data_IF_780783311142
#
_entry.id   IF_780783311142
#
_cell.length_a   1.000
_cell.length_b   1.000
_cell.length_c   1.000
_cell.angle_alpha   90.00
_cell.angle_beta   90.00
_cell.angle_gamma   90.00
#
_symmetry.space_group_name_H-M   'P 1'
#
loop_
_entity.id
_entity.type
_entity.pdbx_description
1 polymer ?
#
# COMPACT_ATOMS: atom_id res chain seq x y z
N UNK A 1 35.95 8.58 38.37
CA UNK A 1 35.06 9.69 38.08
C UNK A 1 35.14 9.92 36.55
N UNK A 2 35.77 9.35 35.61
CA UNK A 2 35.46 9.22 34.14
C UNK A 2 34.29 8.55 33.76
N UNK A 3 34.16 7.32 34.17
CA UNK A 3 33.40 6.11 34.17
C UNK A 3 31.99 6.33 34.48
N UNK A 4 31.63 7.53 35.80
CA UNK A 4 30.72 8.08 36.09
C UNK A 4 29.93 8.87 35.20
N UNK A 5 30.16 10.13 34.17
CA UNK A 5 29.84 10.94 33.81
C UNK A 5 29.50 10.40 32.75
N UNK A 6 30.29 9.40 32.32
CA UNK A 6 29.81 8.65 30.58
C UNK A 6 28.25 8.01 30.99
N UNK A 7 27.94 7.60 32.47
CA UNK A 7 26.49 6.76 32.35
C UNK A 7 25.68 7.53 32.98
N UNK A 8 25.95 8.71 32.96
CA UNK A 8 24.85 9.81 33.21
C UNK A 8 24.51 10.49 31.83
N UNK A 9 25.73 10.70 31.33
CA UNK A 9 25.66 11.02 29.67
C UNK A 9 24.47 10.11 29.07
N UNK A 10 24.45 8.82 29.53
CA UNK A 10 24.30 7.59 28.84
C UNK A 10 22.33 7.89 29.12
N UNK A 11 22.47 7.72 30.33
CA UNK A 11 21.12 8.38 30.84
C UNK A 11 20.38 9.36 30.35
N UNK A 12 21.02 10.77 29.74
CA UNK A 12 20.20 11.66 29.46
C UNK A 12 20.17 11.16 28.44
N UNK A 13 20.83 10.27 27.41
CA UNK A 13 20.13 10.40 25.52
C UNK A 13 19.15 9.07 25.99
N UNK A 14 19.12 8.58 26.51
CA UNK A 14 17.67 8.17 26.46
C UNK A 14 16.00 7.84 27.47
N UNK A 15 16.27 9.43 27.57
CA UNK A 15 15.14 10.05 28.47
C UNK A 15 14.48 10.86 27.70
N UNK A 16 14.04 10.95 26.76
CA UNK A 16 13.42 12.07 25.55
C UNK A 16 12.54 10.93 25.13
N UNK A 17 11.16 10.50 24.94
CA UNK A 17 10.28 9.87 24.05
C UNK A 17 10.00 7.97 25.00
N UNK A 18 9.36 8.16 26.03
CA UNK A 18 9.03 6.77 26.75
C UNK A 18 7.59 7.72 26.52
N UNK A 19 6.70 8.24 25.93
CA UNK A 19 5.40 8.64 26.21
C UNK A 19 4.67 7.04 25.66
N UNK A 20 3.53 6.72 26.75
CA UNK A 20 2.90 5.83 27.28
C UNK A 20 2.72 5.32 25.25
N UNK A 21 2.71 4.06 25.61
CA UNK A 21 2.41 3.15 24.17
C UNK A 21 0.68 2.67 24.16
N UNK A 22 0.30 4.06 23.52
CA UNK A 22 -1.63 4.14 23.15
C UNK A 22 -1.54 2.79 22.54
N UNK A 23 -3.12 2.60 23.04
CA UNK A 23 -3.89 1.54 22.74
C UNK A 23 -3.40 1.22 20.95
N UNK A 24 -3.84 0.39 20.68
CA UNK A 24 -3.48 -0.67 19.61
C UNK A 24 -4.34 -0.05 17.56
N UNK A 25 -5.53 0.69 18.70
CA UNK A 25 -6.38 1.21 17.98
C UNK A 25 -6.45 2.90 17.33
N UNK A 26 -5.65 2.94 17.85
CA UNK A 26 -4.88 4.43 17.03
C UNK A 26 -3.34 4.23 16.58
N UNK A 27 -3.20 3.82 15.73
CA UNK A 27 -1.66 4.26 14.77
C UNK A 27 -1.71 5.65 14.46
N UNK A 28 -1.75 6.63 14.94
CA UNK A 28 -1.79 7.91 14.17
C UNK A 28 -0.55 7.37 12.79
N UNK A 29 -1.00 7.49 11.43
CA UNK A 29 -0.20 7.38 10.51
C UNK A 29 0.74 8.53 9.96
N UNK A 30 1.60 8.53 10.57
CA UNK A 30 2.59 9.18 10.62
C UNK A 30 3.50 9.47 8.72
N UNK A 31 3.59 10.50 8.32
CA UNK A 31 4.13 11.05 6.75
C UNK A 31 5.47 11.29 6.90
N UNK A 32 6.07 11.26 6.10
CA UNK A 32 7.20 11.90 5.31
C UNK A 32 6.47 13.28 4.56
N UNK A 33 6.63 14.77 5.20
CA UNK A 33 6.70 15.02 3.95
C UNK A 33 8.19 16.16 3.56
N UNK A 34 8.68 16.16 2.37
CA UNK A 34 9.19 16.82 1.68
C UNK A 34 8.86 18.38 1.68
N UNK A 35 9.57 19.22 2.62
CA UNK A 35 9.52 20.95 2.42
C UNK A 35 10.89 21.35 1.68
N UNK A 36 9.85 22.38 0.67
CA UNK A 36 11.21 22.96 -0.25
C UNK A 36 10.65 24.67 -0.12
N UNK A 37 11.85 25.25 -0.34
CA UNK A 37 11.75 26.45 -0.74
C UNK A 37 12.43 27.54 -1.69
N UNK A 38 11.11 28.04 -2.01
CA UNK A 38 10.66 28.71 -3.19
C UNK A 38 11.96 29.86 -3.43
N UNK A 39 13.02 30.12 -4.21
CA UNK A 39 13.47 31.43 -4.42
C UNK A 39 12.73 32.34 -4.91
N UNK A 40 13.15 33.80 -4.49
CA UNK A 40 12.10 34.77 -4.82
C UNK A 40 12.49 35.11 -6.26
N UNK A 41 13.35 34.52 -7.10
CA UNK A 41 13.69 34.53 -8.76
C UNK A 41 12.71 33.47 -9.50
N UNK A 42 12.04 32.51 -9.13
CA UNK A 42 11.63 32.04 -9.65
C UNK A 42 9.88 32.32 -9.42
N UNK A 43 9.48 33.10 -7.93
CA UNK A 43 8.33 33.39 -7.94
C UNK A 43 7.69 34.93 -9.00
N UNK A 44 6.60 34.62 -9.92
CA UNK A 44 5.98 35.64 -10.68
C UNK A 44 5.33 36.86 -9.72
N UNK A 45 6.17 37.22 -9.26
CA UNK A 45 5.27 38.31 -8.63
C UNK A 45 4.01 38.68 -8.72
N UNK A 46 3.95 39.55 -9.90
CA UNK A 46 2.71 39.55 -10.93
C UNK A 46 1.44 39.07 -10.89
N UNK A 47 1.75 38.03 -11.18
CA UNK A 47 0.99 36.84 -11.17
C UNK A 47 0.42 36.17 -10.15
N UNK A 48 1.19 36.06 -8.60
CA UNK A 48 1.18 35.97 -7.64
C UNK A 48 1.25 34.21 -8.35
N UNK A 49 2.15 33.43 -8.95
CA UNK A 49 2.25 31.90 -9.24
C UNK A 49 4.19 31.76 -9.68
N UNK A 50 3.76 30.60 -9.36
CA UNK A 50 5.04 29.84 -10.25
C UNK A 50 4.66 28.27 -11.14
N UNK A 51 6.08 28.43 -11.73
CA UNK A 51 5.60 27.44 -12.87
C UNK A 51 5.80 26.47 -12.52
N UNK A 52 5.32 25.16 -12.45
CA UNK A 52 5.64 23.67 -11.79
C UNK A 52 6.96 23.10 -12.63
N UNK A 53 7.32 23.59 -13.93
CA UNK A 53 8.48 23.35 -14.49
C UNK A 53 9.51 23.69 -13.88
N UNK A 54 9.46 25.05 -13.56
CA UNK A 54 10.79 25.62 -12.92
C UNK A 54 11.17 25.33 -11.21
N UNK A 55 10.44 24.19 -10.79
CA UNK A 55 10.45 23.49 -9.87
C UNK A 55 12.10 23.00 -9.30
N UNK A 56 12.23 22.68 -10.16
CA UNK A 56 13.62 22.20 -10.11
C UNK A 56 14.64 23.06 -9.73
N UNK A 57 14.41 24.02 -9.39
CA UNK A 57 15.46 25.38 -8.96
C UNK A 57 15.02 25.58 -7.04
N UNK A 58 13.99 24.81 -6.77
CA UNK A 58 13.68 24.53 -5.51
C UNK A 58 14.53 23.92 -4.65
N UNK A 59 15.23 24.99 -3.18
CA UNK A 59 15.79 23.99 -2.65
C UNK A 59 15.39 23.23 -1.23
N UNK A 60 15.88 22.32 -1.36
CA UNK A 60 15.04 21.46 -0.63
C UNK A 60 15.47 21.93 1.39
N UNK A 61 14.38 21.87 2.03
CA UNK A 61 14.71 22.84 3.58
C UNK A 61 15.01 20.84 4.00
N UNK A 62 14.50 19.73 3.59
CA UNK A 62 14.80 18.60 4.43
C UNK A 62 13.13 17.68 4.23
N UNK A 63 13.19 16.78 5.39
CA UNK A 63 12.21 16.12 5.51
C UNK A 63 11.56 16.08 6.90
N UNK A 64 9.98 16.15 7.22
CA UNK A 64 9.48 16.55 8.62
C UNK A 64 7.94 15.08 8.48
N UNK A 65 8.57 14.17 9.61
CA UNK A 65 7.68 13.56 10.12
C UNK A 65 6.98 13.53 10.56
N UNK A 66 5.33 13.98 10.52
CA UNK A 66 4.27 14.37 11.32
C UNK A 66 3.20 13.74 10.78
N UNK A 67 1.66 13.63 11.78
CA UNK A 67 0.42 13.10 11.55
C UNK A 67 -0.42 13.52 10.16
N UNK A 68 -0.67 12.96 9.84
CA UNK A 68 -2.08 13.10 8.53
C UNK A 68 -2.78 13.85 8.97
N UNK A 69 -3.38 13.83 9.95
CA UNK A 69 -4.47 14.58 9.93
C UNK A 69 -4.22 15.56 10.88
N UNK A 70 -2.66 16.57 10.98
CA UNK A 70 -2.18 18.13 11.56
C UNK A 70 -2.91 18.78 10.29
N UNK A 71 -3.03 20.27 10.54
CA UNK A 71 -3.41 21.36 10.16
C UNK A 71 -2.26 21.49 9.77
N UNK A 72 -1.94 22.31 8.34
CA UNK A 72 -0.72 23.07 7.84
C UNK A 72 -0.54 24.31 8.86
N UNK A 73 -1.50 24.67 9.37
CA UNK A 73 -1.34 25.85 10.49
C UNK A 73 -0.19 25.65 11.24
N UNK A 74 -0.78 24.33 12.35
CA UNK A 74 -0.04 23.59 13.24
C UNK A 74 1.57 23.17 12.37
N UNK A 75 1.25 22.72 11.31
CA UNK A 75 2.75 22.50 10.79
C UNK A 75 3.59 23.32 10.67
N UNK A 76 3.36 24.70 10.80
CA UNK A 76 3.84 26.03 10.69
C UNK A 76 4.89 25.70 11.76
N UNK A 77 4.54 25.70 13.41
CA UNK A 77 5.00 25.55 14.79
C UNK A 77 5.78 24.39 14.48
N UNK A 78 5.90 23.32 14.08
CA UNK A 78 6.50 22.01 13.91
C UNK A 78 8.02 22.17 12.92
N UNK A 79 8.00 22.64 11.79
CA UNK A 79 8.67 23.26 10.69
C UNK A 79 9.96 24.62 11.30
N UNK A 80 9.14 25.53 12.04
CA UNK A 80 9.84 26.05 13.10
C UNK A 80 11.00 25.93 13.80
N UNK A 81 10.07 24.96 15.18
CA UNK A 81 10.76 24.08 15.98
C UNK A 81 12.06 23.46 15.11
N UNK A 82 11.94 22.75 14.11
CA UNK A 82 13.07 21.42 13.46
C UNK A 82 14.10 22.87 12.91
N UNK A 83 13.07 23.61 12.03
CA UNK A 83 13.95 24.56 11.29
C UNK A 83 14.62 25.37 11.20
N UNK A 84 13.91 26.52 12.50
CA UNK A 84 14.16 27.41 12.90
C UNK A 84 15.45 28.10 13.82
N UNK A 85 16.10 26.94 13.64
CA UNK A 85 17.65 26.81 14.30
C UNK A 85 18.65 27.37 13.10
N UNK A 86 18.19 27.09 11.98
CA UNK A 86 19.27 27.60 10.91
C UNK A 86 19.04 28.89 10.48
N UNK A 87 19.86 30.18 10.61
CA UNK A 87 19.93 31.16 10.18
C UNK A 87 19.89 31.24 8.31
N UNK A 88 19.81 29.96 7.26
CA UNK A 88 18.94 30.44 6.04
C UNK A 88 17.60 30.02 6.09
N UNK A 89 16.64 29.86 7.35
CA UNK A 89 15.39 29.41 6.96
C UNK A 89 14.71 30.32 6.82
N UNK A 90 13.70 30.46 6.13
CA UNK A 90 13.27 32.10 5.96
C UNK A 90 12.34 32.18 7.42
N UNK A 91 12.29 33.31 8.30
CA UNK A 91 11.37 33.72 9.78
C UNK A 91 10.09 33.54 9.49
N UNK A 92 9.63 34.50 8.25
CA UNK A 92 8.08 34.39 7.92
C UNK A 92 8.02 34.17 6.06
N UNK A 93 7.01 33.01 6.35
CA UNK A 93 6.87 32.60 4.83
C UNK A 93 5.15 32.22 5.03
N UNK A 94 4.97 32.03 3.83
CA UNK A 94 3.96 31.63 2.99
C UNK A 94 3.91 29.84 2.57
N UNK A 95 2.62 29.04 2.72
CA UNK A 95 2.79 28.40 1.80
C UNK A 95 2.37 27.89 0.76
N UNK A 96 2.59 27.32 -0.27
CA UNK A 96 2.08 27.49 -1.36
C UNK A 96 1.67 25.75 -1.84
N UNK A 97 0.67 25.90 -2.80
CA UNK A 97 0.22 24.50 -3.50
C UNK A 97 0.45 24.29 -4.99
N UNK A 98 0.51 23.30 -5.12
CA UNK A 98 0.57 22.84 -6.25
C UNK A 98 -1.14 22.98 -7.02
N UNK A 99 -1.36 23.60 -7.85
CA UNK A 99 -3.12 23.73 -8.91
C UNK A 99 -2.18 23.74 -10.25
N UNK A 100 -3.04 23.01 -10.84
CA UNK A 100 -2.95 22.61 -12.16
C UNK A 100 -0.93 22.52 -12.37
N UNK A 101 -0.82 23.19 -12.96
CA UNK A 101 0.56 23.19 -13.62
C UNK A 101 1.39 24.81 -12.75
N UNK A 102 0.74 25.03 -11.47
CA UNK A 102 1.17 26.44 -11.24
C UNK A 102 1.20 26.00 -9.72
N UNK A 103 2.41 26.63 -9.10
CA UNK A 103 2.25 26.84 -7.32
C UNK A 103 1.45 27.86 -7.34
N UNK A 104 0.56 28.28 -6.12
CA UNK A 104 -0.50 29.22 -6.12
C UNK A 104 -0.38 29.41 -4.43
N UNK A 105 -0.29 30.95 -3.78
CA UNK A 105 -0.54 30.77 -2.22
C UNK A 105 -1.73 30.61 -2.05
N UNK A 106 -1.39 29.70 -0.65
CA UNK A 106 -2.15 29.39 0.56
C UNK A 106 -2.58 30.20 1.18
N UNK A 107 -3.55 30.68 1.29
CA UNK A 107 -4.47 32.17 1.99
C UNK A 107 -4.14 31.16 3.49
N UNK A 108 -4.10 32.37 4.69
CA UNK A 108 -4.17 32.02 5.78
C UNK A 108 -5.75 30.80 6.51
N UNK A 109 -6.84 31.48 6.04
CA UNK A 109 -7.65 31.10 6.17
C UNK A 109 -8.23 29.31 5.88
N UNK A 110 -7.38 29.11 4.63
CA UNK A 110 -7.19 27.98 3.84
C UNK A 110 -5.90 27.09 5.05
N UNK A 111 -5.06 27.45 5.80
CA UNK A 111 -3.71 27.06 6.69
C UNK A 111 -4.87 25.94 7.62
N UNK A 112 -5.79 26.80 8.14
CA UNK A 112 -6.22 25.93 8.83
C UNK A 112 -7.72 25.16 8.71
N UNK A 113 -7.62 24.96 7.50
CA UNK A 113 -8.82 24.05 6.90
C UNK A 113 -7.92 23.04 5.96
N UNK A 114 -6.79 23.40 5.30
CA UNK A 114 -6.04 22.21 4.86
C UNK A 114 -5.26 21.47 5.76
N UNK A 115 -4.97 20.18 5.31
CA UNK A 115 -4.27 19.07 6.38
C UNK A 115 -3.28 18.54 5.44
N UNK A 116 -2.05 17.99 6.35
CA UNK A 116 -0.76 17.76 5.55
C UNK A 116 -1.21 15.89 4.37
N UNK A 117 -2.80 15.66 4.67
CA UNK A 117 -2.78 13.99 3.87
C UNK A 117 -3.25 15.01 2.87
N UNK A 118 -3.73 16.33 2.64
CA UNK A 118 -3.64 16.68 1.08
C UNK A 118 -2.65 16.82 0.61
N UNK A 119 -1.38 17.26 0.78
CA UNK A 119 -0.30 17.38 0.60
C UNK A 119 0.11 15.84 -0.14
N UNK A 120 -0.06 15.11 0.05
CA UNK A 120 -0.22 13.35 -0.43
C UNK A 120 -1.05 12.90 -1.55
N UNK A 121 -0.41 11.64 -2.41
CA UNK A 121 -1.04 10.82 -3.39
C UNK A 121 -2.40 10.62 -2.39
N UNK A 122 -3.22 10.54 -3.14
CA UNK A 122 -3.74 10.95 -4.47
C UNK A 122 -4.19 12.01 -4.52
N UNK A 123 -4.01 13.06 -3.92
CA UNK A 123 -4.75 14.71 -3.69
C UNK A 123 -3.43 15.37 -4.73
N UNK A 124 -2.48 14.97 -4.11
CA UNK A 124 -0.82 15.30 -4.70
C UNK A 124 -0.24 14.65 -5.89
N UNK A 125 0.67 15.00 -6.70
CA UNK A 125 1.68 13.61 -7.20
C UNK A 125 2.98 13.15 -6.21
N UNK A 126 3.06 14.14 -4.89
CA UNK A 126 4.16 13.27 -4.22
C UNK A 126 3.93 14.28 -2.84
N UNK A 127 4.61 13.58 -1.29
CA UNK A 127 4.14 14.22 -0.35
C UNK A 127 5.44 15.27 -0.46
N UNK A 128 4.81 16.02 -0.95
CA UNK A 128 5.76 17.45 -1.18
C UNK A 128 4.61 18.92 -0.78
N UNK A 129 5.54 19.70 0.38
CA UNK A 129 4.90 21.23 0.59
C UNK A 129 5.95 22.31 0.42
N UNK A 130 5.81 23.33 -0.37
CA UNK A 130 6.55 24.14 -0.51
C UNK A 130 5.77 25.67 -0.01
N UNK A 131 7.07 26.08 -0.15
CA UNK A 131 7.32 27.70 0.71
C UNK A 131 7.97 29.09 0.32
N UNK A 132 7.43 29.94 0.56
CA UNK A 132 7.69 31.08 -0.21
C UNK A 132 8.31 32.14 1.17
N UNK A 133 9.47 32.68 1.20
CA UNK A 133 9.56 33.39 2.06
C UNK A 133 8.84 35.02 1.64
N UNK A 134 8.54 35.74 3.01
CA UNK A 134 7.32 36.74 2.73
C UNK A 134 6.10 36.35 3.75
N UNK A 135 5.82 37.82 4.06
CA UNK A 135 4.70 38.15 4.96
C UNK A 135 3.40 38.01 3.88
N UNK A 136 2.35 37.76 4.83
CA UNK A 136 0.92 37.83 3.88
C UNK A 136 0.35 39.69 3.69
N UNK A 137 1.28 40.06 4.26
CA UNK A 137 0.61 41.84 4.32
C UNK A 137 1.48 42.68 3.34
N UNK A 138 2.45 42.21 2.77
CA UNK A 138 2.91 42.67 1.26
C UNK A 138 2.38 42.87 0.03
N UNK A 139 1.23 43.38 0.45
CA UNK A 139 0.23 43.50 -0.85
C UNK A 139 -0.15 45.01 -1.03
N UNK A 140 1.29 45.67 -0.61
CA UNK A 140 1.45 47.62 -0.93
C UNK A 140 2.41 47.39 -2.16
N UNK A 141 1.66 47.73 -3.13
CA UNK A 141 2.10 47.99 -4.66
C UNK A 141 1.76 47.02 -5.60
N UNK A 142 0.24 47.56 -5.77
CA UNK A 142 0.05 47.28 -7.29
C UNK A 142 -0.60 48.77 -7.89
N UNK A 143 -0.31 49.61 -8.72
CA UNK A 143 -0.74 50.84 -9.46
C UNK A 143 -2.46 50.34 -10.06
N UNK A 144 -3.38 50.71 -9.36
CA UNK A 144 -4.66 50.35 -9.96
C UNK A 144 -4.81 50.72 -11.09
N UNK A 145 -5.45 50.44 -11.70
CA UNK A 145 -6.82 50.19 -12.71
C UNK A 145 -6.61 49.39 -14.37
N UNK A 146 -7.72 48.34 -14.14
CA UNK A 146 -8.59 48.40 -15.33
C UNK A 146 -8.21 46.88 -16.33
N UNK A 147 -8.79 45.87 -16.20
CA UNK A 147 -10.24 45.99 -16.89
C UNK A 147 -10.27 43.88 -16.23
N UNK A 148 -11.56 43.87 -15.57
CA UNK A 148 -12.16 42.36 -15.65
C UNK A 148 -11.80 41.51 -16.75
N UNK A 149 -11.52 40.42 -15.81
CA UNK A 149 -12.51 38.90 -16.15
C UNK A 149 -12.61 38.29 -15.06
N UNK A 150 -14.02 38.51 -14.80
CA UNK A 150 -14.50 37.79 -13.90
C UNK A 150 -14.92 36.54 -14.69
N UNK A 151 -13.65 35.47 -14.36
CA UNK A 151 -14.51 34.42 -14.49
C UNK A 151 -15.27 33.79 -13.03
N UNK A 152 -17.16 33.72 -13.32
CA UNK A 152 -17.25 33.50 -12.67
C UNK A 152 -17.72 32.17 -12.48
N UNK A 153 -17.62 31.67 -11.07
CA UNK A 153 -17.82 30.41 -10.76
C UNK A 153 -19.41 30.11 -11.50
N UNK A 154 -19.49 29.27 -11.96
CA UNK A 154 -21.03 28.67 -11.96
C UNK A 154 -20.80 27.00 -11.85
N UNK A 155 -21.54 26.50 -11.69
CA UNK A 155 -21.52 25.05 -11.07
C UNK A 155 -22.36 24.11 -12.10
N UNK A 156 -21.23 22.58 -12.45
CA UNK A 156 -21.94 21.65 -12.95
C UNK A 156 -21.66 20.76 -12.06
N UNK A 157 -23.28 20.58 -11.61
CA UNK A 157 -23.57 19.32 -11.00
C UNK A 157 -24.06 18.31 -12.11
N UNK A 158 -23.15 17.37 -12.66
CA UNK A 158 -24.08 15.49 -12.76
C UNK A 158 -23.30 14.65 -12.61
N UNK A 159 -22.76 13.77 -11.42
CA UNK A 159 -23.53 12.49 -11.72
C UNK A 159 -23.31 11.37 -12.56
N UNK A 160 -23.13 10.47 -11.54
CA UNK A 160 -23.20 8.68 -11.79
C UNK A 160 -24.23 8.73 -13.21
N UNK A 161 -23.78 7.91 -13.85
CA UNK A 161 -24.56 6.54 -14.47
C UNK A 161 -23.90 5.95 -15.54
N UNK A 162 -23.83 4.47 -15.15
CA UNK A 162 -24.15 3.37 -16.08
C UNK A 162 -24.57 3.44 -17.77
N UNK A 163 -24.30 2.03 -18.45
CA UNK A 163 -25.09 2.22 -19.32
C UNK A 163 -24.81 0.34 -19.64
N UNK A 164 -26.89 0.43 -19.19
CA UNK A 164 -27.01 -0.82 -19.92
C UNK A 164 -28.44 -0.60 -20.43
N UNK A 165 -28.37 -0.71 -22.05
CA UNK A 165 -29.66 -1.39 -22.56
C UNK A 165 -30.10 -0.05 -22.96
N UNK A 166 -30.69 0.15 -24.20
CA UNK A 166 -31.42 -0.69 -25.65
C UNK A 166 -31.85 0.16 -26.56
N UNK A 167 -31.85 -0.71 -27.92
CA UNK A 167 -32.41 -0.57 -29.18
C UNK A 167 -32.61 0.89 -30.13
N UNK A 168 -32.65 1.17 -31.43
CA UNK A 168 -33.08 0.11 -32.41
C UNK A 168 -32.26 1.01 -33.51
N UNK A 169 -31.52 -0.63 -34.52
CA UNK A 169 -32.04 -1.13 -35.45
C UNK A 169 -32.08 -0.28 -36.55
N UNK A 170 -31.34 -0.76 -37.47
CA UNK A 170 -31.00 -1.23 -39.30
C UNK A 170 -30.44 -2.32 -39.40
N UNK A 171 -30.83 -4.05 -39.84
CA UNK A 171 -30.45 -4.62 -40.77
C UNK A 171 -29.07 -4.80 -41.16
N UNK A 172 -28.31 -5.96 -41.94
CA UNK A 172 -29.00 -6.87 -42.28
C UNK A 172 -28.11 -8.52 -41.89
N UNK A 173 -28.96 -9.08 -41.17
CA UNK A 173 -29.07 -11.01 -41.79
C UNK A 173 -27.75 -11.53 -42.00
N UNK A 174 -27.19 -12.43 -41.11
CA UNK A 174 -27.67 -13.85 -41.38
C UNK A 174 -28.20 -14.80 -40.47
N UNK A 175 -29.77 -15.42 -40.59
CA UNK A 175 -30.64 -16.41 -39.84
C UNK A 175 -29.79 -17.08 -38.80
N UNK A 176 -30.83 -17.93 -38.07
CA UNK A 176 -30.52 -18.55 -36.86
C UNK A 176 -31.93 -19.60 -37.00
N UNK A 177 -32.33 -20.65 -36.90
CA UNK A 177 -33.44 -21.52 -36.25
C UNK A 177 -33.43 -21.73 -35.46
N UNK A 178 -34.75 -21.13 -34.54
CA UNK A 178 -35.03 -21.78 -33.17
C UNK A 178 -35.45 -22.78 -32.70
N UNK A 179 -35.01 -23.80 -31.85
CA UNK A 179 -35.93 -24.10 -30.91
C UNK A 179 -35.27 -24.92 -29.37
N UNK A 180 -35.81 -24.03 -28.36
CA UNK A 180 -35.69 -25.36 -26.85
C UNK A 180 -37.44 -25.11 -27.05
N UNK A 181 -37.22 -26.32 -26.03
CA UNK A 181 -37.36 -26.23 -24.51
C UNK A 181 -36.79 -27.84 -24.17
N UNK A 182 -36.23 -27.42 -22.83
CA UNK A 182 -36.70 -28.66 -21.21
C UNK A 182 -35.87 -30.08 -22.26
N UNK A 183 -34.69 -30.40 -21.28
CA UNK A 183 -34.54 -31.87 -20.37
C UNK A 183 -33.79 -31.55 -19.40
N UNK A 184 -33.87 -32.27 -18.75
CA UNK A 184 -33.07 -32.37 -17.08
C UNK A 184 -31.39 -32.85 -17.52
N UNK A 185 -30.54 -32.13 -16.37
CA UNK A 185 -29.49 -33.21 -15.99
C UNK A 185 -29.29 -33.80 -15.65
N UNK A 186 -28.92 -35.34 -16.34
CA UNK A 186 -28.44 -36.74 -16.28
C UNK A 186 -26.86 -36.62 -16.65
N UNK A 187 -25.82 -36.48 -15.09
CA UNK A 187 -24.46 -36.94 -15.07
C UNK A 187 -24.80 -38.56 -14.96
N UNK A 188 -23.98 -38.95 -16.25
CA UNK A 188 -24.16 -40.37 -15.65
C UNK A 188 -22.81 -40.72 -14.97
N UNK A 189 -23.17 -41.95 -13.86
CA UNK A 189 -22.37 -41.94 -13.25
C UNK A 189 -23.13 -44.07 -13.05
N UNK A 190 -21.62 -44.42 -13.51
CA UNK A 190 -21.60 -46.30 -13.52
C UNK A 190 -22.34 -46.81 -12.27
N UNK A 191 -23.39 -47.37 -12.32
CA UNK A 191 -23.90 -48.32 -11.51
C UNK A 191 -24.35 -49.27 -11.75
N UNK A 192 -24.51 -50.64 -11.63
CA UNK A 192 -24.59 -51.72 -12.11
C UNK A 192 -26.57 -52.23 -11.90
N UNK A 193 -26.82 -52.68 -12.84
CA UNK A 193 -28.25 -54.24 -13.05
C UNK A 193 -28.28 -54.62 -11.40
N UNK A 194 -29.31 -54.28 -10.74
CA UNK A 194 -29.91 -55.60 -9.99
C UNK A 194 -31.39 -55.41 -10.21
N UNK A 195 -32.44 -56.29 -10.61
CA UNK A 195 -33.31 -56.90 -10.51
C UNK A 195 -34.06 -57.09 -9.18
N UNK A 196 -35.22 -56.37 -8.74
CA UNK A 196 -36.11 -56.84 -7.70
C UNK A 196 -37.16 -57.15 -8.02
N UNK A 197 -38.18 -57.64 -8.65
CA UNK A 197 -39.27 -57.60 -8.42
C UNK A 197 -39.84 -58.66 -7.87
N UNK A 198 -40.92 -58.24 -7.27
CA UNK A 198 -41.91 -58.66 -6.33
C UNK A 198 -42.52 -59.93 -7.15
N UNK A 199 -42.70 -61.19 -6.10
CA UNK A 199 -43.29 -61.92 -6.25
C UNK A 199 -42.95 -62.18 -4.62
N UNK A 200 -44.35 -62.24 -3.74
CA UNK A 200 -44.85 -63.23 -2.56
C UNK A 200 -45.16 -64.34 -3.47
N UNK A 201 -44.81 -65.63 -2.93
CA UNK A 201 -45.28 -66.85 -2.74
C UNK A 201 -44.67 -67.51 -1.52
N UNK A 202 -45.19 -67.84 -0.48
CA UNK A 202 -44.71 -68.93 0.36
C UNK A 202 -44.40 -70.41 -0.01
N UNK A 203 -43.49 -70.58 0.60
CA UNK A 203 -43.19 -72.17 1.11
C UNK A 203 -42.12 -71.95 1.96
N UNK A 204 -42.44 -72.93 3.36
CA UNK A 204 -41.40 -73.14 4.14
C UNK A 204 -40.46 -74.47 3.60
N UNK A 205 -38.79 -74.07 4.22
CA UNK A 205 -38.17 -75.17 4.04
C UNK A 205 -37.30 -74.59 5.04
N UNK A 206 -37.12 -75.25 6.48
CA UNK A 206 -36.22 -76.12 7.22
C UNK A 206 -35.03 -76.18 6.76
N UNK A 207 -33.78 -76.50 5.99
CA UNK A 207 -32.53 -76.88 6.10
C UNK A 207 -31.18 -76.71 6.51
N UNK A 208 -30.48 -77.64 7.22
CA UNK A 208 -29.26 -76.80 7.84
C UNK A 208 -28.13 -76.34 7.12
N UNK A 209 -28.54 -75.27 5.68
CA UNK A 209 -27.13 -75.01 4.81
C UNK A 209 -27.60 -73.76 4.95
N UNK A 210 -27.84 -73.00 5.54
CA UNK A 210 -27.91 -71.45 5.84
C UNK A 210 -26.70 -71.23 6.84
N UNK A 211 -26.02 -71.88 7.53
CA UNK A 211 -24.57 -71.78 8.25
C UNK A 211 -23.38 -71.31 7.68
N UNK A 212 -23.38 -72.05 6.32
CA UNK A 212 -22.18 -72.01 5.50
C UNK A 212 -22.14 -70.59 5.12
N UNK A 213 -22.74 -70.12 4.49
CA UNK A 213 -22.98 -69.16 3.64
C UNK A 213 -23.13 -67.53 4.50
N UNK A 214 -23.75 -67.53 5.78
CA UNK A 214 -23.40 -66.70 6.79
C UNK A 214 -22.22 -66.92 7.19
N UNK A 215 -21.25 -67.37 7.52
CA UNK A 215 -19.77 -67.72 7.73
C UNK A 215 -18.90 -67.34 6.75
N UNK A 216 -19.46 -67.08 5.57
CA UNK A 216 -18.67 -66.81 4.28
C UNK A 216 -18.77 -65.11 3.81
N UNK A 217 -19.69 -64.82 4.23
CA UNK A 217 -20.51 -63.45 4.12
C UNK A 217 -19.56 -62.56 5.14
N UNK A 218 -20.07 -63.37 6.35
CA UNK A 218 -19.07 -62.41 7.42
C UNK A 218 -17.76 -62.26 7.25
N UNK A 219 -16.79 -63.53 6.64
CA UNK A 219 -15.17 -63.55 6.67
C UNK A 219 -14.79 -62.41 5.30
N UNK A 220 -15.89 -62.13 4.36
CA UNK A 220 -16.37 -60.99 3.22
C UNK A 220 -16.06 -59.94 3.83
N UNK A 221 -16.88 -59.19 4.69
CA UNK A 221 -17.24 -58.21 5.40
C UNK A 221 -15.55 -57.74 6.28
N UNK A 222 -14.81 -59.00 6.91
CA UNK A 222 -13.89 -58.82 7.30
C UNK A 222 -12.45 -58.09 6.46
N UNK A 223 -12.93 -59.14 5.50
CA UNK A 223 -11.64 -58.52 4.62
C UNK A 223 -11.86 -57.21 3.80
N UNK A 224 -12.84 -57.23 3.34
CA UNK A 224 -13.52 -55.80 3.27
C UNK A 224 -12.69 -54.40 4.16
N UNK A 225 -13.49 -54.51 5.62
CA UNK A 225 -12.81 -54.16 6.51
C UNK A 225 -10.92 -53.76 7.01
N UNK A 226 -10.68 -55.30 6.21
CA UNK A 226 -9.31 -55.17 6.84
C UNK A 226 -8.66 -54.18 5.46
N UNK A 227 -9.64 -53.86 4.21
CA UNK A 227 -9.01 -53.02 3.08
C UNK A 227 -9.02 -51.86 3.66
N UNK A 228 -10.69 -50.96 4.00
CA UNK A 228 -10.18 -50.15 4.58
C UNK A 228 -9.17 -49.47 5.28
N UNK A 229 -9.14 -50.26 6.47
CA UNK A 229 -7.80 -50.33 7.50
C UNK A 229 -6.77 -49.70 6.50
N UNK A 230 -6.15 -50.57 5.91
CA UNK A 230 -4.90 -50.80 5.26
C UNK A 230 -4.71 -49.29 4.03
N UNK A 231 -6.22 -49.28 3.61
CA UNK A 231 -6.17 -47.79 3.09
C UNK A 231 -5.96 -46.43 4.05
N UNK A 232 -6.35 -46.70 4.69
CA UNK A 232 -6.47 -45.77 5.96
C UNK A 232 -4.98 -45.31 6.57
N UNK A 233 -4.44 -46.67 6.48
CA UNK A 233 -2.58 -46.17 7.39
C UNK A 233 -2.09 -46.14 5.73
N UNK A 234 -2.38 -46.24 4.52
CA UNK A 234 -1.55 -45.60 3.68
C UNK A 234 -1.73 -44.59 3.25
N UNK A 235 -2.81 -43.64 3.11
CA UNK A 235 -3.09 -42.35 3.64
C UNK A 235 -2.09 -41.59 4.68
N UNK A 236 -2.43 -42.68 5.54
CA UNK A 236 -1.81 -41.65 7.17
C UNK A 236 -0.27 -41.79 6.84
N UNK A 237 0.22 -42.91 6.18
CA UNK A 237 1.63 -42.76 5.64
C UNK A 237 1.68 -41.64 4.91
N UNK A 238 1.25 -41.60 3.91
CA UNK A 238 1.47 -40.44 2.94
C UNK A 238 1.43 -38.93 3.32
N UNK A 239 0.21 -38.40 4.15
CA UNK A 239 0.56 -37.47 4.69
C UNK A 239 2.14 -36.87 6.16
N UNK A 240 1.99 -37.94 6.59
CA UNK A 240 3.20 -38.09 7.24
C UNK A 240 4.69 -37.67 6.42
N UNK A 241 4.63 -38.40 5.38
CA UNK A 241 5.94 -37.86 4.36
C UNK A 241 5.87 -36.91 3.78
N UNK A 242 4.70 -36.35 3.37
CA UNK A 242 4.42 -34.54 2.62
C UNK A 242 4.47 -33.81 3.90
N UNK A 243 4.16 -33.88 5.07
CA UNK A 243 4.42 -32.93 6.50
C UNK A 243 6.28 -33.28 6.40
N UNK A 244 6.92 -34.53 6.21
CA UNK A 244 8.22 -34.24 6.36
C UNK A 244 9.24 -33.61 5.01
N UNK A 245 8.08 -34.04 3.80
CA UNK A 245 8.47 -32.91 2.92
C UNK A 245 8.99 -31.66 3.10
N UNK A 246 7.35 -31.18 3.38
CA UNK A 246 7.04 -29.55 3.69
C UNK A 246 8.04 -29.32 4.95
N UNK A 247 8.43 -29.89 6.12
CA UNK A 247 9.74 -29.26 6.78
C UNK A 247 11.08 -29.22 6.45
N UNK A 248 11.43 -29.75 5.70
CA UNK A 248 12.61 -29.77 4.82
C UNK A 248 12.41 -28.74 3.62
N UNK A 249 11.72 -28.55 3.15
CA UNK A 249 11.62 -27.18 2.11
C UNK A 249 11.86 -26.09 2.98
N UNK A 250 10.40 -26.12 4.29
CA UNK A 250 10.57 -24.73 5.16
C UNK A 250 12.28 -24.72 5.53
N UNK A 251 13.20 -25.66 6.09
CA UNK A 251 14.76 -25.52 6.58
C UNK A 251 14.98 -25.06 5.34
N UNK A 252 14.98 -25.69 4.22
CA UNK A 252 15.89 -25.03 3.17
C UNK A 252 15.44 -23.24 2.89
N UNK A 253 14.84 -23.13 2.77
CA UNK A 253 13.98 -21.99 2.43
C UNK A 253 14.51 -20.73 3.51
N UNK A 254 14.26 -21.43 4.75
CA UNK A 254 15.11 -20.54 6.15
C UNK A 254 16.88 -20.51 6.03
N UNK A 255 17.36 -21.35 5.59
CA UNK A 255 19.11 -21.17 5.39
C UNK A 255 19.34 -20.58 4.39
N UNK A 256 18.29 -20.65 3.58
CA UNK A 256 18.77 -19.65 2.19
C UNK A 256 18.30 -18.06 2.46
N UNK A 257 17.75 -17.76 3.39
CA UNK A 257 17.32 -16.62 3.88
C UNK A 257 18.38 -16.02 4.82
N UNK A 258 18.34 -16.65 6.15
CA UNK A 258 19.46 -16.50 6.77
C UNK A 258 20.70 -16.22 5.92
N UNK A 259 21.59 -16.94 4.99
CA UNK A 259 22.63 -16.73 4.35
C UNK A 259 22.50 -15.47 3.53
N UNK A 260 21.40 -14.93 2.65
CA UNK A 260 20.66 -13.82 2.32
C UNK A 260 21.28 -12.63 3.33
N UNK A 261 20.69 -12.98 4.53
CA UNK A 261 20.84 -11.95 5.45
C UNK A 261 21.49 -11.57 5.82
N UNK A 262 22.98 -12.60 6.35
CA UNK A 262 24.22 -12.65 6.48
C UNK A 262 25.11 -12.12 5.36
N UNK A 263 24.92 -12.59 4.21
CA UNK A 263 25.68 -11.05 2.64
C UNK A 263 25.47 -9.89 2.68
N UNK A 264 23.67 -9.37 3.29
CA UNK A 264 23.41 -8.31 3.32
C UNK A 264 24.47 -7.67 4.37
N UNK A 265 24.14 -8.16 5.61
CA UNK A 265 25.18 -7.82 6.78
C UNK A 265 26.71 -7.25 6.19
N UNK A 266 27.12 -7.82 5.69
CA UNK A 266 28.42 -7.91 5.25
C UNK A 266 28.54 -6.97 4.18
N UNK A 267 27.44 -6.54 3.65
CA UNK A 267 27.80 -5.82 2.21
C UNK A 267 27.38 -4.48 2.52
N UNK A 268 26.34 -4.78 4.22
CA UNK A 268 26.32 -2.93 4.76
C UNK A 268 27.41 -2.23 5.84
N UNK A 269 27.88 -3.56 6.16
CA UNK A 269 29.37 -3.28 6.96
C UNK A 269 30.33 -2.52 6.06
N UNK A 270 30.72 -3.76 4.78
CA UNK A 270 31.69 -2.59 4.00
C UNK A 270 31.35 -1.35 3.42
N UNK A 271 29.91 -1.23 2.90
CA UNK A 271 29.84 0.01 2.55
C UNK A 271 29.71 1.01 3.52
N UNK A 272 29.70 1.07 4.66
CA UNK A 272 29.76 1.55 6.55
C UNK A 272 31.42 1.92 6.09
N UNK A 273 32.46 1.45 5.63
CA UNK A 273 33.74 1.85 5.82
C UNK A 273 33.22 1.93 4.98
N UNK A 274 33.26 1.59 3.51
CA UNK A 274 33.69 3.05 2.29
C UNK A 274 33.24 4.37 2.56
N UNK A 275 32.06 4.77 3.26
CA UNK A 275 31.20 6.28 3.70
C UNK A 275 32.42 6.34 4.81
N UNK A 276 32.60 5.91 5.52
CA UNK A 276 33.84 6.50 6.86
C UNK A 276 34.88 6.83 5.86
N UNK A 277 35.79 5.97 5.29
CA UNK A 277 36.98 6.68 4.22
C UNK A 277 36.80 7.38 3.12
N UNK A 278 35.69 7.48 2.51
CA UNK A 278 34.90 8.92 1.87
C UNK A 278 34.89 10.11 2.64
N UNK A 279 34.17 9.90 4.03
CA UNK A 279 34.07 10.99 4.73
C UNK A 279 35.51 11.59 5.07
N UNK A 280 36.70 11.05 5.82
CA UNK A 280 37.63 11.09 5.83
C UNK A 280 38.14 12.02 5.18
N UNK A 281 38.38 11.49 3.36
CA UNK A 281 39.16 11.80 2.89
C UNK A 281 38.15 13.18 2.26
N UNK A 282 36.71 13.38 2.27
CA UNK A 282 36.01 14.72 1.97
C UNK A 282 36.93 15.95 2.77
N UNK A 283 36.79 15.32 4.42
CA UNK A 283 37.25 15.94 5.76
C UNK A 283 38.44 16.91 5.12
N UNK A 284 39.29 15.82 5.09
CA UNK A 284 40.77 16.19 4.52
C UNK A 284 40.67 17.43 3.30
N UNK A 285 40.55 17.13 2.20
CA UNK A 285 40.42 17.91 1.36
C UNK A 285 39.89 19.24 1.32
N UNK A 286 38.53 19.45 2.51
CA UNK A 286 38.39 20.37 3.17
C UNK A 286 39.11 21.42 3.36
N UNK A 287 39.73 21.04 4.86
CA UNK A 287 40.73 21.62 5.48
C UNK A 287 41.73 22.05 4.61
N UNK A 288 41.94 21.00 3.80
CA UNK A 288 43.03 21.66 2.73
C UNK A 288 43.17 22.77 2.10
N UNK A 289 41.58 22.45 1.34
CA UNK A 289 41.05 24.02 0.67
C UNK A 289 41.04 25.36 1.97
N UNK A 290 40.43 25.24 2.38
CA UNK A 290 40.39 25.95 3.79
C UNK A 290 41.59 26.88 4.71
N UNK A 291 43.01 25.85 4.25
CA UNK A 291 44.09 26.20 4.59
C UNK A 291 44.82 27.26 3.77
N UNK A 292 44.72 26.71 2.31
CA UNK A 292 44.87 27.23 0.60
C UNK A 292 44.02 28.86 0.57
N UNK A 293 42.85 29.07 1.16
CA UNK A 293 42.09 30.14 0.79
C UNK A 293 42.43 31.16 1.94
N UNK A 294 42.96 30.76 3.63
CA UNK A 294 43.38 31.29 4.49
C UNK A 294 44.92 32.46 4.23
N UNK A 295 45.60 31.05 3.51
CA UNK A 295 46.99 31.52 3.12
C UNK A 295 46.84 32.45 1.71
N UNK A 296 45.97 32.35 1.00
CA UNK A 296 45.65 33.47 -0.22
C UNK A 296 45.71 34.59 0.81
N UNK A 297 44.02 34.81 1.46
CA UNK A 297 43.68 35.91 1.92
C UNK A 297 44.77 36.88 3.20
N UNK A 298 45.25 35.93 3.61
CA UNK A 298 46.65 36.76 4.16
C UNK A 298 47.76 37.49 3.04
N UNK A 299 48.24 36.83 2.69
CA UNK A 299 49.06 37.06 1.29
C UNK A 299 48.31 38.42 0.60
N UNK A 300 47.16 38.53 0.27
CA UNK A 300 46.43 39.38 -0.53
C UNK A 300 46.33 40.53 1.00
N UNK A 301 46.17 40.61 2.01
CA UNK A 301 46.38 41.45 2.80
C UNK A 301 47.45 42.18 3.17
N UNK A 302 47.94 40.90 3.26
CA UNK A 302 50.01 41.87 3.05
C UNK A 302 50.44 42.75 2.26
N UNK A 303 49.71 42.20 0.96
CA UNK A 303 49.94 43.33 -0.48
C UNK A 303 49.19 44.08 -0.34
N UNK A 304 48.01 44.44 -0.06
CA UNK A 304 46.92 45.58 0.29
C UNK A 304 47.69 46.66 1.52
N UNK A 305 48.55 46.22 2.29
CA UNK A 305 49.34 46.83 3.46
C UNK A 305 50.08 47.76 2.93
N UNK A 306 50.88 46.75 2.08
CA UNK A 306 52.04 47.25 1.77
C UNK A 306 51.79 48.13 0.51
N UNK A 307 50.84 48.04 -0.18
CA UNK A 307 50.45 49.25 -0.90
C UNK A 307 50.14 50.24 -0.46
N UNK A 308 49.34 50.27 1.58
CA UNK A 308 48.82 51.13 2.08
C UNK A 308 49.51 52.28 2.40
N UNK A 309 50.64 51.40 2.76
CA UNK A 309 52.31 52.09 3.38
C UNK A 309 52.66 52.40 2.13
N UNK A 310 53.02 51.96 0.85
CA UNK A 310 53.00 52.69 -0.31
C UNK A 310 52.78 54.04 -0.63
N UNK A 311 51.62 53.87 -0.47
CA UNK A 311 50.56 54.97 -1.19
C UNK A 311 50.28 55.96 -0.06
N UNK A 312 50.61 56.01 1.27
CA UNK A 312 51.15 57.01 2.34
C UNK A 312 52.56 57.71 2.41
N UNK A 313 53.03 56.86 2.20
CA UNK A 313 54.66 57.43 1.39
C UNK A 313 54.71 57.97 0.35
N UNK A 314 54.13 57.74 -0.78
CA UNK A 314 53.85 58.61 -2.46
C UNK A 314 52.86 59.59 -1.85
N UNK A 315 52.07 59.99 -0.62
CA UNK A 315 51.13 60.83 -0.05
C UNK A 315 51.63 61.87 0.57
N UNK A 316 53.16 61.43 1.28
CA UNK A 316 54.36 62.38 1.94
C UNK A 316 55.48 62.83 0.78
N UNK A 317 55.59 62.06 -0.03
CA UNK A 317 56.34 62.29 -1.35
C UNK A 317 55.85 63.43 -2.67
N UNK A 318 54.82 63.29 -2.71
CA UNK A 318 53.36 64.14 -3.26
C UNK A 318 53.23 65.69 -2.69
N UNK A 319 53.80 66.08 -1.08
CA UNK A 319 53.40 66.87 -0.99
C UNK A 319 55.04 67.83 -0.88
N UNK A 320 55.73 66.93 -2.15
CA UNK A 320 57.09 67.64 -2.32
C UNK A 320 57.43 67.34 -3.14
N UNK A 321 56.94 68.24 -4.46
CA UNK A 321 57.70 68.24 -6.05
C UNK A 321 56.41 68.58 -6.63
N UNK A 322 56.89 69.74 -7.85
CA UNK A 322 55.80 69.45 -9.05
C UNK A 322 56.05 68.44 -10.22
N UNK A 323 55.23 68.32 -11.11
CA UNK A 323 55.12 68.30 -12.85
C UNK A 323 55.29 66.57 -12.82
N UNK A 324 54.04 65.88 -13.60
CA UNK A 324 53.76 64.38 -14.29
C UNK A 324 55.19 64.78 -15.49
N UNK A 325 55.71 63.53 -15.06
CA UNK A 325 56.72 63.18 -16.52
C UNK A 325 56.42 62.87 -17.32
N UNK A 326 56.65 62.66 -19.12
CA UNK A 326 55.89 62.10 -20.07
C UNK A 326 56.21 60.53 -19.92
N UNK A 327 57.13 60.51 -19.09
CA UNK A 327 57.86 59.08 -18.73
C UNK A 327 56.35 57.89 -18.36
N UNK A 328 56.02 58.49 -17.20
CA UNK A 328 54.79 57.73 -16.68
C UNK A 328 53.80 57.50 -17.21
N UNK A 329 53.17 58.75 -17.71
CA UNK A 329 51.90 58.20 -19.06
C UNK A 329 52.15 56.93 -20.00
N UNK A 330 53.37 57.12 -20.26
CA UNK A 330 53.77 55.82 -21.53
C UNK A 330 54.06 54.74 -20.70
N UNK A 331 54.34 54.40 -19.18
CA UNK A 331 54.37 52.95 -18.54
C UNK A 331 53.00 52.97 -18.10
N UNK A 332 52.18 53.88 -17.90
CA UNK A 332 50.46 53.58 -17.59
C UNK A 332 49.94 53.03 -18.98
N UNK A 333 50.36 53.85 -19.92
CA UNK A 333 49.71 52.96 -21.55
C UNK A 333 49.83 52.04 -21.80
N UNK A 334 51.17 51.05 -21.50
CA UNK A 334 51.78 50.06 -21.67
C UNK A 334 51.05 48.99 -20.47
N UNK A 335 50.72 48.90 -19.43
CA UNK A 335 50.02 48.86 -18.63
C UNK A 335 48.95 48.59 -18.52
N UNK A 336 48.23 49.48 -19.23
CA UNK A 336 46.77 49.32 -19.63
C UNK A 336 46.47 48.54 -20.82
N UNK A 337 47.74 48.47 -21.69
CA UNK A 337 47.50 47.32 -22.56
C UNK A 337 47.70 46.09 -22.12
N UNK A 338 48.49 45.74 -21.64
CA UNK A 338 48.76 44.34 -21.03
C UNK A 338 47.61 43.85 -20.31
N UNK A 339 47.11 44.72 -19.43
CA UNK A 339 45.63 44.51 -18.81
C UNK A 339 44.82 44.36 -19.94
N UNK A 340 44.67 44.88 -20.90
CA UNK A 340 43.49 44.86 -21.85
C UNK A 340 43.69 43.74 -22.41
N UNK A 341 45.23 43.02 -22.51
CA UNK A 341 44.83 41.86 -23.45
C UNK A 341 45.12 40.56 -22.22
N UNK A 342 45.18 41.01 -20.98
CA UNK A 342 44.76 40.25 -19.70
C UNK A 342 43.30 39.77 -19.84
N UNK A 343 42.64 40.72 -20.15
CA UNK A 343 41.13 40.60 -20.33
C UNK A 343 40.38 40.27 -20.72
N UNK A 344 40.81 40.00 -22.31
CA UNK A 344 40.06 39.51 -23.37
C UNK A 344 40.74 37.95 -23.65
N UNK A 345 41.70 37.86 -23.03
CA UNK A 345 42.58 36.02 -22.79
C UNK A 345 41.34 35.58 -22.12
N UNK A 346 41.13 36.09 -20.89
CA UNK A 346 39.90 35.95 -20.22
C UNK A 346 38.58 35.48 -20.30
N UNK A 347 37.73 36.47 -21.12
CA UNK A 347 37.11 36.50 -21.83
C UNK A 347 36.81 35.53 -22.39
N UNK A 348 37.78 35.18 -23.47
CA UNK A 348 37.67 34.06 -24.50
C UNK A 348 37.75 32.90 -23.80
N UNK A 349 38.29 32.66 -22.46
CA UNK A 349 38.46 31.33 -21.74
C UNK A 349 37.21 31.01 -20.77
N UNK A 350 36.46 31.96 -20.56
CA UNK A 350 35.14 31.87 -20.02
C UNK A 350 34.09 31.45 -21.16
N UNK A 351 34.64 32.25 -22.31
CA UNK A 351 32.92 31.75 -23.76
C UNK A 351 33.35 30.11 -23.84
N UNK A 352 34.56 30.04 -23.62
CA UNK A 352 34.94 28.43 -24.14
C UNK A 352 34.60 27.41 -22.83
N UNK A 353 33.98 28.07 -21.63
CA UNK A 353 33.76 27.18 -20.86
C UNK A 353 32.25 27.43 -20.78
N UNK A 354 31.40 28.26 -20.95
CA UNK A 354 30.08 28.51 -20.81
C UNK A 354 29.56 27.20 -22.45
N UNK A 355 30.38 27.62 -23.72
CA UNK A 355 30.07 26.38 -24.65
C UNK A 355 30.16 25.42 -24.07
N UNK A 356 31.16 24.88 -23.57
CA UNK A 356 31.17 23.03 -22.83
C UNK A 356 30.07 23.37 -22.04
N UNK A 357 29.71 23.96 -20.93
CA UNK A 357 28.40 23.56 -19.91
C UNK A 357 27.17 23.74 -20.70
N UNK A 358 27.03 24.24 -21.83
CA UNK A 358 26.01 24.29 -23.08
C UNK A 358 26.01 23.28 -23.01
N UNK A 359 27.12 22.45 -24.28
CA UNK A 359 27.23 21.02 -24.58
C UNK A 359 26.56 19.96 -23.58
N UNK A 360 27.41 20.24 -22.13
CA UNK A 360 26.85 19.37 -21.64
C UNK A 360 25.09 19.65 -21.19
N UNK A 361 24.56 20.64 -20.86
CA UNK A 361 23.39 20.63 -20.66
C UNK A 361 22.78 20.45 -21.96
N UNK A 362 22.80 20.01 -23.10
CA UNK A 362 22.12 19.64 -24.16
C UNK A 362 21.64 18.26 -23.97
N UNK A 363 23.47 17.24 -24.06
CA UNK A 363 23.47 15.95 -23.43
C UNK A 363 22.53 15.38 -22.51
N UNK A 364 22.79 16.21 -21.34
CA UNK A 364 21.74 15.43 -20.03
C UNK A 364 19.93 15.86 -20.88
N UNK A 365 20.12 16.60 -21.11
CA UNK A 365 18.77 16.55 -21.99
C UNK A 365 18.04 15.57 -22.62
N UNK A 366 19.08 15.61 -23.52
CA UNK A 366 18.54 14.01 -24.42
C UNK A 366 19.02 12.91 -23.59
N UNK A 367 19.98 12.27 -22.76
CA UNK A 367 19.98 11.31 -22.09
C UNK A 367 18.67 11.16 -21.24
N UNK A 368 18.23 12.63 -20.73
CA UNK A 368 16.62 12.43 -19.91
C UNK A 368 15.35 12.44 -20.43
N UNK A 369 15.92 12.55 -21.81
CA UNK A 369 14.53 11.50 -22.76
C UNK A 369 14.51 10.84 -23.14
N UNK A 370 15.40 10.04 -23.36
CA UNK A 370 15.87 8.45 -23.93
C UNK A 370 15.59 7.62 -22.49
N UNK A 371 15.45 8.56 -21.42
CA UNK A 371 15.27 7.52 -19.84
C UNK A 371 14.34 7.36 -19.87
N UNK A 372 13.24 8.63 -20.21
CA UNK A 372 11.96 8.68 -20.03
C UNK A 372 10.94 7.61 -21.16
N UNK A 373 11.91 7.65 -22.22
CA UNK A 373 11.13 7.63 -23.37
C UNK A 373 11.23 5.43 -23.48
N UNK A 374 12.59 4.94 -22.85
CA UNK A 374 12.55 3.40 -22.07
C UNK A 374 11.96 3.04 -20.56
N UNK A 375 11.74 4.26 -19.92
CA UNK A 375 10.67 4.32 -18.87
C UNK A 375 9.30 3.90 -19.32
N UNK A 376 8.75 4.60 -20.14
CA UNK A 376 7.55 4.29 -20.70
C UNK A 376 7.25 3.12 -21.58
N UNK A 377 8.15 2.89 -22.20
CA UNK A 377 8.50 1.44 -22.89
C UNK A 377 8.00 0.35 -21.51
N UNK A 378 8.55 0.13 -20.75
CA UNK A 378 8.72 -0.80 -19.64
C UNK A 378 7.65 -0.93 -19.09
N UNK A 379 7.13 0.74 -18.61
CA UNK A 379 5.55 0.70 -18.15
C UNK A 379 4.71 0.33 -18.96
N UNK A 380 4.99 -0.09 -19.89
CA UNK A 380 3.58 -0.08 -21.09
C UNK A 380 3.66 -1.82 -21.29
N UNK A 381 4.55 -2.11 -21.38
CA UNK A 381 4.92 -3.43 -21.33
C UNK A 381 4.38 -4.40 -19.83
N UNK A 382 4.74 -3.61 -18.88
CA UNK A 382 4.74 -3.94 -17.45
C UNK A 382 3.09 -4.23 -17.30
N UNK A 383 2.49 -2.58 -17.82
CA UNK A 383 0.83 -2.59 -17.85
C UNK A 383 -0.14 -3.68 -18.20
N UNK A 384 0.43 -3.92 -19.67
CA UNK A 384 -0.51 -5.43 -20.42
C UNK A 384 0.14 -5.99 -19.41
N UNK A 385 0.83 -6.68 -18.78
CA UNK A 385 1.13 -8.12 -18.49
C UNK A 385 0.34 -8.00 -16.81
N UNK A 386 0.31 -6.76 -16.18
CA UNK A 386 0.01 -6.73 -14.50
C UNK A 386 -1.88 -6.80 -15.25
N UNK A 387 -2.63 -6.43 -16.40
CA UNK A 387 -4.33 -6.35 -16.27
C UNK A 387 -4.28 -7.55 -16.71
N UNK A 388 -3.38 -8.74 -17.29
CA UNK A 388 -3.78 -9.75 -17.53
C UNK A 388 -3.86 -10.66 -15.81
N UNK A 389 -3.04 -10.37 -15.06
CA UNK A 389 -3.04 -10.66 -14.15
C UNK A 389 -4.10 -10.34 -12.84
N UNK A 390 -4.31 -9.06 -13.21
CA UNK A 390 -5.85 -8.74 -12.55
C UNK A 390 -7.19 -9.46 -12.89
N UNK A 391 -7.40 -9.50 -14.16
CA UNK A 391 -8.38 -10.28 -14.89
C UNK A 391 -7.99 -11.31 -14.40
N UNK A 392 -7.09 -12.44 -14.12
CA UNK A 392 -6.99 -14.32 -13.55
C UNK A 392 -7.38 -13.63 -12.17
N UNK A 393 -6.83 -13.03 -11.11
CA UNK A 393 -7.59 -13.00 -9.83
C UNK A 393 -8.47 -12.34 -9.91
N UNK A 394 -9.57 -11.30 -10.84
CA UNK A 394 -10.90 -11.28 -10.60
C UNK A 394 -11.56 -12.91 -10.81
N UNK A 395 -10.94 -13.56 -11.76
CA UNK A 395 -11.55 -14.98 -11.94
C UNK A 395 -11.68 -16.36 -10.54
N UNK A 396 -10.56 -15.87 -10.39
CA UNK A 396 -10.07 -16.94 -8.66
C UNK A 396 -11.14 -16.51 -8.05
N UNK A 397 -11.31 -15.03 -7.75
CA UNK A 397 -12.05 -14.75 -6.86
C UNK A 397 -13.91 -14.72 -7.15
N UNK A 398 -14.01 -15.12 -8.37
CA UNK A 398 -15.40 -15.59 -8.55
C UNK A 398 -15.78 -17.10 -8.29
N UNK A 399 -14.54 -17.96 -9.43
CA UNK A 399 -14.99 -19.19 -8.75
C UNK A 399 -14.49 -19.38 -7.39
N UNK A 400 -13.76 -18.58 -6.51
CA UNK A 400 -13.92 -18.78 -5.05
C UNK A 400 -15.68 -18.39 -4.45
N UNK A 401 -15.82 -17.59 -4.69
CA UNK A 401 -17.64 -17.16 -4.79
C UNK A 401 -18.34 -17.85 -4.86
N UNK A 402 -17.94 -18.70 -5.94
CA UNK A 402 -18.99 -19.44 -6.59
C UNK A 402 -18.57 -21.13 -5.52
N UNK A 403 -17.46 -21.55 -5.02
CA UNK A 403 -17.18 -22.39 -4.33
C UNK A 403 -18.30 -22.43 -3.07
N UNK A 404 -18.17 -20.78 -2.48
CA UNK A 404 -18.19 -20.47 -0.79
C UNK A 404 -20.37 -20.69 -1.00
N UNK A 405 -20.63 -20.26 -1.92
CA UNK A 405 -22.07 -20.45 -2.54
C UNK A 405 -22.68 -21.99 -2.06
N UNK A 406 -21.75 -22.97 -2.97
CA UNK A 406 -22.12 -24.21 -3.14
C UNK A 406 -22.14 -24.91 -1.78
N UNK A 407 -20.97 -24.69 -0.68
CA UNK A 407 -20.61 -25.01 0.31
C UNK A 407 -22.10 -24.91 1.57
N UNK A 408 -22.15 -23.29 1.28
CA UNK A 408 -23.31 -23.03 2.37
C UNK A 408 -25.08 -23.68 1.35
N UNK A 409 -24.78 -23.82 0.55
CA UNK A 409 -26.00 -24.61 -0.14
C UNK A 409 -26.18 -26.34 0.43
N UNK A 410 -25.09 -26.81 0.48
CA UNK A 410 -24.65 -28.17 1.12
C UNK A 410 -24.86 -28.00 2.31
N UNK A 411 -24.37 -27.19 2.87
CA UNK A 411 -24.38 -26.75 4.77
C UNK A 411 -26.16 -26.66 4.94
N UNK A 412 -27.05 -26.14 4.00
CA UNK A 412 -28.13 -25.77 4.18
C UNK A 412 -28.73 -27.25 3.64
N UNK A 413 -28.62 -27.90 3.49
CA UNK A 413 -28.91 -29.68 2.62
C UNK A 413 -28.64 -30.47 3.97
N UNK A 414 -27.29 -30.42 4.22
CA UNK A 414 -26.78 -31.19 5.64
C UNK A 414 -27.99 -30.99 6.23
N UNK A 415 -27.97 -29.68 6.83
CA UNK A 415 -28.82 -29.78 8.20
C UNK A 415 -30.27 -29.64 8.25
N UNK A 416 -31.38 -29.47 6.92
CA UNK A 416 -32.24 -30.33 6.49
C UNK A 416 -32.02 -31.94 7.06
N UNK A 417 -31.08 -32.47 6.20
CA UNK A 417 -31.53 -34.03 6.41
C UNK A 417 -30.90 -34.79 7.55
N UNK A 418 -30.17 -33.32 8.80
CA UNK A 418 -30.03 -34.10 10.40
C UNK A 418 -31.34 -33.71 10.65
N UNK A 419 -31.93 -32.62 10.77
CA UNK A 419 -33.25 -32.49 10.71
C UNK A 419 -34.65 -33.40 10.89
N UNK A 420 -34.21 -33.95 9.70
CA UNK A 420 -35.31 -34.78 9.23
C UNK A 420 -35.06 -36.19 9.97
N UNK A 421 -33.77 -36.41 9.87
CA UNK A 421 -32.92 -37.65 10.61
C UNK A 421 -33.53 -37.93 12.55
N UNK A 422 -33.55 -36.46 13.04
CA UNK A 422 -33.54 -36.44 14.16
C UNK A 422 -35.05 -36.57 14.53
N UNK A 423 -35.76 -36.21 13.55
CA UNK A 423 -37.59 -36.54 13.81
C UNK A 423 -37.65 -37.74 13.73
N UNK A 424 -36.71 -38.79 12.60
CA UNK A 424 -37.37 -40.22 12.65
C UNK A 424 -37.20 -40.37 13.81
N UNK A 425 -36.01 -40.42 14.09
CA UNK A 425 -35.31 -41.13 15.50
C UNK A 425 -36.02 -40.56 16.72
N UNK A 426 -36.59 -39.55 16.89
CA UNK A 426 -37.85 -39.01 18.01
C UNK A 426 -38.98 -40.23 17.67
N UNK A 427 -39.67 -40.08 16.27
CA UNK A 427 -40.92 -41.33 16.28
C UNK A 427 -40.41 -42.70 16.79
N UNK A 428 -39.36 -42.91 16.20
CA UNK A 428 -38.98 -44.37 16.58
C UNK A 428 -39.00 -44.56 18.07
N UNK A 429 -38.37 -43.56 18.59
CA UNK A 429 -38.77 -43.19 20.30
C UNK A 429 -39.90 -43.53 20.57
N UNK A 430 -40.56 -43.13 20.56
CA UNK A 430 -42.05 -42.96 21.05
C UNK A 430 -42.65 -44.13 20.47
N UNK A 431 -42.69 -44.91 19.08
CA UNK A 431 -43.19 -46.22 19.05
C UNK A 431 -42.86 -47.20 20.14
N UNK A 432 -41.21 -47.05 20.56
CA UNK A 432 -40.14 -47.98 21.49
C UNK A 432 -40.81 -48.01 22.64
N UNK A 433 -41.51 -46.73 22.68
CA UNK A 433 -42.40 -46.61 24.53
C UNK A 433 -43.70 -46.96 24.20
N UNK A 434 -44.40 -46.82 23.67
CA UNK A 434 -45.64 -47.63 23.33
C UNK A 434 -45.45 -48.92 23.43
N UNK A 435 -44.19 -49.34 22.59
CA UNK A 435 -44.39 -51.04 22.29
C UNK A 435 -44.07 -51.81 23.63
N UNK A 436 -43.52 -50.54 24.58
CA UNK A 436 -43.22 -50.96 26.13
C UNK A 436 -43.92 -50.90 27.11
N UNK A 437 -45.13 -49.90 26.71
CA UNK A 437 -46.16 -50.18 27.41
C UNK A 437 -47.31 -51.16 27.09
N UNK A 438 -47.69 -51.41 26.04
CA UNK A 438 -48.34 -51.94 25.33
C UNK A 438 -47.96 -53.33 25.93
N UNK A 439 -46.53 -53.82 26.03
CA UNK A 439 -46.11 -55.30 26.67
C UNK A 439 -45.97 -54.93 28.04
N UNK A 440 -45.71 -53.99 28.77
CA UNK A 440 -45.99 -54.27 30.14
C UNK A 440 -47.91 -53.92 30.71
N UNK A 441 -48.50 -53.57 29.81
CA UNK A 441 -50.16 -54.02 30.36
C UNK A 441 -50.33 -55.19 29.70
N UNK A 442 -49.47 -55.97 28.70
CA UNK A 442 -49.92 -57.03 28.43
C UNK A 442 -49.61 -58.17 29.23
N UNK A 443 -48.32 -57.92 30.43
CA UNK A 443 -47.87 -58.50 31.34
C UNK A 443 -48.74 -58.52 32.47
N UNK A 444 -49.49 -57.01 32.37
CA UNK A 444 -50.25 -56.81 33.76
C UNK A 444 -51.94 -57.77 33.75
N UNK A 445 -52.46 -57.48 32.23
CA UNK A 445 -53.40 -58.94 32.02
C UNK A 445 -53.37 -60.32 32.22
N UNK A 446 -52.18 -60.89 31.87
CA UNK A 446 -51.55 -62.26 31.86
C UNK A 446 -51.56 -62.28 33.32
N UNK A 447 -51.24 -61.98 34.56
CA UNK A 447 -51.40 -61.73 35.81
C UNK A 447 -52.80 -61.20 36.76
N UNK A 448 -53.74 -61.64 35.44
CA UNK A 448 -55.07 -61.17 36.32
C UNK A 448 -55.67 -62.50 36.82
N UNK A 449 -55.91 -63.04 37.94
CA UNK A 449 -57.01 -63.77 38.23
C UNK A 449 -58.17 -64.46 37.22
N UNK A 450 -58.15 -65.27 36.50
CA UNK A 450 -59.15 -65.28 35.99
C UNK A 450 -60.62 -65.61 36.82
N UNK A 451 -61.59 -64.52 37.03
CA UNK A 451 -62.76 -65.00 37.18
C UNK A 451 -64.02 -64.04 36.16
N UNK A 452 -64.76 -65.23 35.28
CA UNK A 452 -66.21 -64.44 34.97
C UNK A 452 -66.62 -63.64 34.39
N UNK A 453 -67.07 -64.18 32.78
CA UNK A 453 -68.24 -63.73 32.00
C UNK A 453 -69.35 -63.27 32.69
N UNK A 454 -69.98 -62.29 32.24
CA UNK A 454 -70.82 -62.81 31.59
C UNK A 454 -71.15 -61.04 30.34
N UNK A 455 -71.78 -61.38 29.01
CA UNK A 455 -72.17 -60.87 27.44
C UNK A 455 -73.04 -59.97 27.88
N UNK A 456 -74.37 -59.58 26.78
CA UNK A 456 -73.86 -58.01 26.16
C UNK A 456 -75.13 -57.16 25.87
N UNK A 457 -74.74 -55.88 26.39
CA UNK A 457 -75.47 -54.99 26.23
C UNK A 457 -75.43 -53.59 25.82
N UNK A 458 -75.90 -52.95 24.72
CA UNK A 458 -76.34 -51.57 24.51
C UNK A 458 -74.45 -51.15 23.38
N UNK A 459 -74.46 -50.57 22.32
CA UNK A 459 -74.43 -49.98 21.54
C UNK A 459 -74.89 -48.20 22.03
N UNK A 460 -73.85 -47.70 21.77
CA UNK A 460 -73.68 -45.65 21.49
C UNK A 460 -72.44 -45.29 20.94
N UNK A 461 -73.01 -44.93 19.64
CA UNK A 461 -72.15 -43.96 18.43
C UNK A 461 -71.80 -42.86 19.65
N UNK A 462 -70.65 -42.73 19.54
CA UNK A 462 -69.95 -41.28 19.61
C UNK A 462 -69.27 -40.95 18.64
N UNK A 463 -69.84 -40.21 17.81
CA UNK A 463 -68.91 -39.53 16.49
C UNK A 463 -67.71 -38.64 16.90
N UNK A 464 -66.71 -38.85 16.40
CA UNK A 464 -65.73 -38.08 15.89
C UNK A 464 -66.17 -36.50 16.00
N UNK A 465 -65.46 -35.46 16.43
CA UNK A 465 -64.89 -34.17 15.87
C UNK A 465 -63.39 -34.35 15.25
N UNK A 466 -62.98 -34.35 14.14
CA UNK A 466 -61.88 -33.76 13.22
C UNK A 466 -61.47 -32.47 13.99
N UNK A 467 -60.34 -31.97 14.47
CA UNK A 467 -60.25 -30.43 14.19
C UNK A 467 -58.53 -30.41 14.19
N UNK A 468 -58.03 -30.22 13.24
CA UNK A 468 -56.98 -29.92 12.18
C UNK A 468 -56.62 -28.19 12.28
N UNK A 469 -55.96 -28.26 13.62
CA UNK A 469 -55.33 -26.35 13.45
C UNK A 469 -53.74 -26.63 12.87
N UNK A 470 -53.54 -25.98 11.99
CA UNK A 470 -52.50 -26.03 11.53
C UNK A 470 -52.42 -24.40 11.64
N UNK A 471 -51.63 -23.76 12.58
CA UNK A 471 -51.34 -22.15 12.67
C UNK A 471 -49.90 -22.56 11.78
N UNK A 472 -49.86 -22.49 10.51
CA UNK A 472 -48.35 -21.92 9.92
C UNK A 472 -47.99 -20.53 10.27
N UNK A 473 -47.39 -19.60 11.25
CA UNK A 473 -46.71 -18.95 10.88
C UNK A 473 -45.40 -18.06 10.26
N UNK A 474 -45.81 -17.60 9.07
CA UNK A 474 -44.46 -17.06 7.83
C UNK A 474 -43.48 -16.53 8.69
#
# INVERSE_FOLDING_TARGET
MQSQIESEHLALRTNLISVDRPDSSQVEHLVDLHVYIIPKNIWKNRQNLAENETMEQAISAGFVHVPQNLTIHELRQIIFKICGQDDQFPKDFIYLRSVGRCLTKVKPQQETDLRVKNYRPPMTFAPEIYILEGHHDDESSTPTNTKAYIFRESPIHRSLMTPSQLTTNRQQSWVRPNAVPSLQSSTATYRSLVHSSERKNSTNLNGPAISSYSKELAKLREEQERLRLRQIELARQRREIELEQQRREKELREKQENLSREQRQKEEKEAAIRIQGAYRNYRNRRKLKEKQLRQHAANELERLQKEARELTRRKAEEEHVEELNAHDVVKLSDHLQELKTKRTALEAARETIIRQMQQLHAQIAVRRKEERDLWKQRYLIEKKKTAALEERGRMTLNEQSDINTEIEQAKIRLNNSTKLRQQAENECHLLREELQQIRTNMNNLENQPLSKQPSPVQQKQQTIPISLDITLQY
#
